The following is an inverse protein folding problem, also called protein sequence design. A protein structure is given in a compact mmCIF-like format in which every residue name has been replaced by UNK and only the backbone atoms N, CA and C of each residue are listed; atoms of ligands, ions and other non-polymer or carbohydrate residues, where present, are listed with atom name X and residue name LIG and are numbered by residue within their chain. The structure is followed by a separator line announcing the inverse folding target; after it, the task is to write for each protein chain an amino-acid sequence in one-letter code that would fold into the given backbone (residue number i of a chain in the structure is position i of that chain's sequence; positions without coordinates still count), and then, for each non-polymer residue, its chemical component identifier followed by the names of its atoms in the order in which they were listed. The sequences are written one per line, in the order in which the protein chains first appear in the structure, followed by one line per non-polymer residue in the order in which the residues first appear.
data_IF_481665063422
#
_entry.id   IF_481665063422
#
_cell.length_a   1.000
_cell.length_b   1.000
_cell.length_c   1.000
_cell.angle_alpha   90.00
_cell.angle_beta   90.00
_cell.angle_gamma   90.00
#
_symmetry.space_group_name_H-M   'P 1'
#
loop_
_entity.id
_entity.type
_entity.pdbx_description
1 polymer ?
#
# COMPACT_ATOMS: atom_id res chain seq x y z
N UNK A 1 12.21 -24.60 -6.96
CA UNK A 1 12.74 -23.01 -6.68
C UNK A 1 13.01 -22.91 -5.83
N UNK A 2 14.17 -22.35 -5.56
CA UNK A 2 15.14 -21.87 -4.27
C UNK A 2 14.03 -20.40 -3.80
N UNK A 3 13.54 -20.79 -2.42
CA UNK A 3 13.24 -19.39 -1.49
C UNK A 3 14.39 -18.21 -1.73
N UNK A 4 15.45 -18.99 -1.70
CA UNK A 4 16.59 -17.49 -2.17
C UNK A 4 16.30 -16.75 -3.00
N UNK A 5 15.93 -16.89 -4.23
CA UNK A 5 15.77 -16.22 -5.89
C UNK A 5 14.67 -14.87 -5.38
N UNK A 6 13.39 -15.77 -4.76
CA UNK A 6 12.00 -15.21 -4.68
C UNK A 6 12.62 -13.84 -3.72
N UNK A 7 13.25 -14.56 -2.86
CA UNK A 7 13.66 -13.37 -1.56
C UNK A 7 14.70 -12.17 -2.01
N UNK A 8 15.63 -12.13 -2.90
CA UNK A 8 16.26 -11.08 -3.31
C UNK A 8 15.77 -10.74 -4.32
N UNK A 9 14.38 -10.75 -4.70
CA UNK A 9 13.39 -10.35 -5.86
C UNK A 9 12.65 -9.56 -5.00
N UNK A 10 11.96 -9.67 -4.19
CA UNK A 10 11.30 -9.17 -2.66
C UNK A 10 11.66 -7.89 -2.68
N UNK A 11 13.08 -8.37 -2.37
CA UNK A 11 14.28 -7.05 -1.13
C UNK A 11 14.44 -6.41 -2.70
N UNK A 12 14.70 -6.67 -3.59
CA UNK A 12 14.67 -5.44 -4.71
C UNK A 12 13.72 -4.87 -5.08
N UNK A 13 12.61 -5.33 -5.21
CA UNK A 13 11.86 -4.59 -5.30
C UNK A 13 11.18 -3.39 -3.98
N UNK A 14 11.12 -4.05 -2.96
CA UNK A 14 10.84 -2.88 -1.67
C UNK A 14 12.07 -1.94 -1.57
N UNK A 15 13.24 -2.23 -2.04
CA UNK A 15 14.51 -1.54 -1.62
C UNK A 15 14.47 -0.43 -3.06
N UNK A 16 13.53 -0.90 -3.79
CA UNK A 16 13.73 0.56 -5.13
C UNK A 16 12.10 1.14 -5.08
N UNK A 17 11.17 0.91 -4.26
CA UNK A 17 10.03 1.10 -3.69
C UNK A 17 9.90 2.73 -3.01
N UNK A 18 9.49 3.94 -3.39
CA UNK A 18 9.55 5.18 -2.90
C UNK A 18 8.77 4.94 -1.37
N UNK A 19 7.95 3.61 -0.85
CA UNK A 19 7.12 3.71 0.01
C UNK A 19 7.84 2.69 0.67
N UNK A 20 8.32 3.58 2.29
CA UNK A 20 8.84 2.43 3.07
C UNK A 20 8.17 1.15 3.61
N UNK A 21 6.32 1.25 3.29
CA UNK A 21 5.55 0.16 3.39
C UNK A 21 4.94 -0.41 2.00
N UNK A 22 5.49 -0.89 1.79
CA UNK A 22 4.88 -1.52 0.33
C UNK A 22 3.80 -2.58 0.12
N UNK A 23 2.70 -2.35 -0.37
CA UNK A 23 1.64 -3.11 -0.34
C UNK A 23 2.32 -4.54 -0.76
N UNK A 24 2.09 -5.60 -0.34
CA UNK A 24 1.92 -6.88 -0.29
C UNK A 24 1.59 -7.40 -1.55
N UNK A 25 0.32 -6.79 -2.16
CA UNK A 25 -0.51 -6.94 -3.53
C UNK A 25 0.39 -6.55 -4.41
N UNK A 26 1.78 -5.37 -4.52
CA UNK A 26 1.90 -4.66 -5.65
C UNK A 26 3.52 -5.39 -5.75
N UNK A 27 4.06 -6.33 -4.31
CA UNK A 27 5.09 -6.65 -4.73
C UNK A 27 4.53 -8.12 -5.35
N UNK A 28 3.48 -8.52 -4.98
CA UNK A 28 3.22 -9.98 -5.49
C UNK A 28 2.56 -9.61 -7.08
N UNK A 29 2.32 -8.89 -7.46
CA UNK A 29 1.83 -8.68 -9.31
C UNK A 29 3.08 -7.95 -9.95
N UNK A 30 3.49 -7.22 -9.24
CA UNK A 30 5.27 -7.34 -10.10
C UNK A 30 5.94 -8.24 -10.36
N UNK A 31 5.81 -9.04 -8.98
CA UNK A 31 6.55 -10.69 -9.93
C UNK A 31 5.81 -11.38 -10.56
N UNK A 32 4.26 -11.66 -10.12
CA UNK A 32 3.65 -12.24 -11.19
C UNK A 32 3.86 -11.54 -12.54
N UNK A 33 4.17 -10.45 -12.92
CA UNK A 33 3.85 -10.30 -14.57
C UNK A 33 4.99 -9.67 -15.15
N UNK A 34 5.66 -9.50 -14.38
CA UNK A 34 7.52 -8.84 -14.64
C UNK A 34 8.62 -9.90 -14.39
N UNK A 35 8.35 -11.13 -13.45
CA UNK A 35 9.12 -12.23 -13.77
C UNK A 35 8.47 -13.65 -13.85
N UNK A 36 7.97 -13.94 -14.87
CA UNK A 36 7.00 -14.95 -15.39
C UNK A 36 7.51 -16.43 -15.47
N UNK A 37 9.02 -16.18 -15.19
CA UNK A 37 9.97 -17.41 -15.21
C UNK A 37 9.93 -18.18 -13.45
N UNK A 38 9.06 -17.39 -12.43
CA UNK A 38 8.85 -17.55 -11.26
C UNK A 38 7.36 -18.39 -10.94
N UNK A 39 7.69 -19.45 -10.73
CA UNK A 39 6.23 -20.19 -10.07
C UNK A 39 5.96 -19.37 -8.79
N UNK A 40 5.13 -18.50 -8.41
CA UNK A 40 4.74 -17.79 -7.54
C UNK A 40 3.80 -18.64 -7.05
N UNK A 41 3.30 -19.01 -5.57
CA UNK A 41 2.45 -19.64 -4.87
C UNK A 41 0.94 -18.97 -4.84
N UNK A 42 0.19 -19.43 -4.63
CA UNK A 42 -0.90 -18.13 -3.66
C UNK A 42 -0.56 -16.95 -3.68
N UNK A 43 -1.65 -16.10 -2.83
CA UNK A 43 -1.52 -14.59 -2.47
C UNK A 43 -1.15 -14.86 -1.35
N UNK A 44 -1.96 -16.09 -0.04
CA UNK A 44 -2.16 -16.00 0.98
C UNK A 44 -0.48 -16.83 1.09
N UNK A 45 0.00 -17.71 0.56
CA UNK A 45 0.93 -18.44 0.70
C UNK A 45 2.32 -17.72 0.73
N UNK A 46 2.05 -16.58 -0.09
CA UNK A 46 3.51 -15.43 -0.17
C UNK A 46 2.93 -14.87 0.81
N UNK A 47 1.81 -14.39 1.18
CA UNK A 47 1.95 -13.69 2.53
C UNK A 47 2.49 -14.25 3.85
N UNK A 48 2.36 -15.27 3.53
CA UNK A 48 2.55 -16.77 5.14
C UNK A 48 3.92 -16.74 4.71
N UNK A 49 4.88 -16.54 3.19
CA UNK A 49 6.43 -16.58 3.02
C UNK A 49 7.20 -15.27 3.48
N UNK A 50 6.24 -14.35 3.35
CA UNK A 50 6.69 -12.74 3.75
C UNK A 50 6.75 -12.72 5.12
N UNK A 51 6.26 -13.05 6.51
CA UNK A 51 6.10 -13.42 7.63
C UNK A 51 6.71 -14.18 8.13
N UNK A 52 7.16 -15.32 7.48
CA UNK A 52 8.25 -16.36 8.15
C UNK A 52 9.52 -15.88 7.59
N UNK A 53 10.06 -15.11 6.68
CA UNK A 53 11.24 -14.54 6.42
C UNK A 53 12.10 -13.79 7.64
N UNK A 54 12.79 -13.69 8.19
CA UNK A 54 13.94 -12.81 8.97
C UNK A 54 13.92 -11.68 8.16
N UNK A 55 14.18 -11.51 6.81
CA UNK A 55 14.68 -9.62 6.30
C UNK A 55 13.18 -9.26 6.56
N UNK A 56 12.28 -9.45 6.48
CA UNK A 56 10.79 -8.90 6.04
C UNK A 56 9.96 -8.72 7.64
N UNK A 57 9.42 -7.40 7.35
CA UNK A 57 8.15 -7.47 8.45
C UNK A 57 7.11 -7.18 7.77
N UNK A 58 6.02 -8.02 8.21
CA UNK A 58 4.73 -7.52 7.91
C UNK A 58 3.46 -6.91 8.53
N UNK A 59 3.29 -5.80 8.48
CA UNK A 59 2.39 -5.01 9.01
C UNK A 59 0.55 -5.24 8.24
N UNK A 60 0.13 -6.25 9.12
CA UNK A 60 -1.41 -6.20 8.92
C UNK A 60 -2.49 -5.35 9.04
N UNK A 61 -3.49 -4.72 8.57
CA UNK A 61 -4.91 -3.70 8.67
C UNK A 61 -5.96 -5.03 9.33
N UNK A 62 -6.51 -4.41 10.28
CA UNK A 62 -7.69 -5.16 10.80
C UNK A 62 -8.44 -5.99 9.40
N UNK A 63 -8.68 -5.39 8.00
CA UNK A 63 -9.30 -5.93 6.93
C UNK A 63 -8.80 -6.60 6.28
N UNK A 64 -7.72 -7.29 6.62
CA UNK A 64 -7.25 -8.38 5.20
C UNK A 64 -8.13 -9.39 4.61
N UNK A 65 -8.25 -9.22 3.45
CA UNK A 65 -9.00 -10.21 2.81
C UNK A 65 -7.48 -10.64 1.68
N UNK A 66 -7.52 -12.44 1.58
CA UNK A 66 -5.80 -13.07 1.41
C UNK A 66 -6.84 -13.87 0.58
N UNK A 67 -7.13 -13.57 -0.58
CA UNK A 67 -7.24 -14.32 -1.80
C UNK A 67 -6.90 -13.78 -2.64
N UNK A 68 -6.97 -14.74 -4.14
CA UNK A 68 -6.23 -14.66 -5.15
C UNK A 68 -7.49 -13.65 -6.12
N UNK A 69 -6.68 -12.14 -6.93
CA UNK A 69 -8.04 -11.66 -7.68
C UNK A 69 -8.43 -11.72 -9.01
N UNK A 70 -9.05 -11.67 -9.78
CA UNK A 70 -9.44 -12.41 -11.46
C UNK A 70 -8.35 -11.10 -11.82
N UNK A 71 -7.86 -11.56 -12.93
CA UNK A 71 -6.58 -11.14 -13.69
C UNK A 71 -7.10 -9.32 -14.18
N UNK A 72 -8.30 -9.06 -14.80
CA UNK A 72 -8.56 -7.97 -15.03
C UNK A 72 -8.78 -7.09 -13.69
N UNK A 73 -8.84 -7.58 -12.22
CA UNK A 73 -8.94 -6.23 -11.35
C UNK A 73 -7.63 -6.14 -10.77
N UNK A 74 -6.59 -7.87 -10.77
CA UNK A 74 -5.05 -7.35 -10.96
C UNK A 74 -4.28 -6.56 -12.50
N UNK A 75 -4.67 -6.87 -13.13
CA UNK A 75 -4.25 -5.12 -14.15
C UNK A 75 -4.73 -4.06 -13.94
N UNK A 76 -5.68 -3.51 -13.54
CA UNK A 76 -6.23 -2.80 -13.43
C UNK A 76 -5.86 -1.89 -11.96
N UNK A 77 -5.45 -2.53 -10.95
CA UNK A 77 -4.40 -2.49 -9.49
C UNK A 77 -3.33 -2.14 -10.16
N UNK A 78 -2.63 -2.21 -11.31
CA UNK A 78 -1.45 -2.31 -11.58
C UNK A 78 -1.30 -1.30 -12.24
N UNK A 79 -1.87 -1.03 -13.09
CA UNK A 79 -2.53 0.28 -13.84
C UNK A 79 -2.67 1.93 -13.46
N UNK A 80 -3.68 1.39 -12.25
CA UNK A 80 -4.17 2.93 -11.36
C UNK A 80 -2.86 2.80 -10.34
N UNK A 81 -2.14 1.94 -10.01
CA UNK A 81 -1.09 1.69 -8.64
C UNK A 81 -2.08 2.20 -7.70
N UNK A 82 -3.15 1.67 -7.07
CA UNK A 82 -3.97 1.59 -5.87
C UNK A 82 -3.77 0.09 -5.32
N UNK A 83 -3.49 0.43 -3.91
CA UNK A 83 -3.61 -1.07 -3.11
C UNK A 83 -4.55 -1.47 -1.96
N UNK A 84 -4.80 -0.06 -2.20
CA UNK A 84 -6.04 -0.42 -0.55
C UNK A 84 -5.48 -0.34 0.62
N UNK A 85 -6.73 -1.52 0.83
CA UNK A 85 -6.40 -2.64 2.23
C UNK A 85 -5.50 -3.74 1.54
N UNK A 86 -4.51 -4.20 2.80
CA UNK A 86 -3.96 -5.20 2.42
C UNK A 86 -2.46 -5.22 3.37
N UNK A 87 -2.10 -6.20 3.74
CA UNK A 87 -0.86 -6.97 4.05
C UNK A 87 0.69 -5.62 3.98
N UNK A 88 0.92 -4.83 4.41
CA UNK A 88 1.98 -3.76 4.05
C UNK A 88 3.10 -4.53 4.37
N UNK A 89 4.27 -4.78 3.94
CA UNK A 89 5.31 -5.24 3.84
C UNK A 89 6.91 -4.43 3.66
N UNK A 90 7.53 -4.32 4.55
CA UNK A 90 8.92 -3.03 4.97
C UNK A 90 10.01 -4.95 4.86
N UNK A 91 11.82 -4.05 4.56
CA UNK A 91 12.58 -4.53 5.32
C UNK A 91 12.46 -4.69 6.88
N UNK A 92 13.03 -5.23 7.87
CA UNK A 92 13.01 -5.56 8.77
C UNK A 92 14.06 -4.64 9.74
N UNK A 93 15.02 -4.28 8.78
CA UNK A 93 16.50 -3.76 8.72
C UNK A 93 15.84 -1.97 9.42
N UNK A 94 14.92 -1.45 8.22
CA UNK A 94 14.06 -0.51 8.60
C UNK A 94 13.49 0.10 9.97
N UNK A 95 14.16 0.76 10.91
CA UNK A 95 13.08 1.53 11.84
C UNK A 95 11.96 2.34 11.51
N UNK A 96 10.63 2.18 11.51
CA UNK A 96 9.59 2.99 11.58
C UNK A 96 10.24 4.14 12.47
N UNK A 97 9.98 5.26 11.97
CA UNK A 97 9.81 5.96 12.78
C UNK A 97 8.41 7.47 12.47
N UNK A 98 8.13 8.22 13.14
CA UNK A 98 6.41 8.95 12.92
C UNK A 98 6.67 10.20 11.88
N UNK A 99 8.07 10.40 11.54
CA UNK A 99 8.20 10.67 10.21
C UNK A 99 8.39 10.22 8.91
N UNK A 100 9.07 9.05 8.95
CA UNK A 100 9.01 8.37 7.87
C UNK A 100 7.35 7.72 7.73
N UNK A 101 6.56 7.18 8.62
CA UNK A 101 5.83 6.82 8.67
C UNK A 101 4.82 7.64 8.20
N UNK A 102 4.31 8.93 8.33
CA UNK A 102 4.23 10.56 7.92
C UNK A 102 4.71 10.30 6.18
N UNK A 103 5.68 10.81 6.10
CA UNK A 103 6.12 10.23 4.97
C UNK A 103 5.68 9.68 3.49
N UNK A 104 5.59 8.15 4.16
CA UNK A 104 5.06 7.01 3.35
C UNK A 104 3.58 7.16 3.21
N UNK A 105 3.08 7.88 4.13
CA UNK A 105 1.77 7.87 3.77
C UNK A 105 1.15 8.98 3.27
N UNK A 106 1.78 9.59 2.99
CA UNK A 106 1.73 11.44 2.36
C UNK A 106 1.46 10.76 0.79
N UNK A 107 2.96 9.75 0.31
CA UNK A 107 2.95 9.16 -0.84
C UNK A 107 1.74 8.48 -1.33
N UNK A 108 1.89 7.70 -0.42
CA UNK A 108 0.46 6.21 -0.47
C UNK A 108 -0.66 7.34 -1.14
N UNK A 109 -1.16 8.14 -0.41
CA UNK A 109 -1.88 8.84 -0.59
C UNK A 109 -1.88 9.79 -2.32
N UNK A 110 -1.34 10.50 -2.18
CA UNK A 110 -0.80 11.43 -3.54
C UNK A 110 -1.07 9.98 -4.99
N UNK A 111 -0.07 9.05 -4.90
CA UNK A 111 -0.60 7.97 -5.40
C UNK A 111 -1.63 7.42 -5.74
N UNK A 112 -2.82 7.15 -4.94
CA UNK A 112 -3.68 7.24 -4.77
C UNK A 112 -4.89 8.02 -5.49
N UNK A 113 -4.59 9.29 -5.23
CA UNK A 113 -5.05 10.13 -5.77
C UNK A 113 -4.84 10.33 -7.52
N UNK A 114 -3.57 10.01 -7.89
CA UNK A 114 -3.21 10.19 -8.93
C UNK A 114 -3.99 9.10 -9.90
N UNK A 115 -3.05 7.75 -9.63
CA UNK A 115 -4.17 6.68 -10.04
C UNK A 115 -5.84 6.96 -10.31
N UNK A 116 -6.73 7.66 -9.40
CA UNK A 116 -8.24 7.52 -9.37
C UNK A 116 -8.37 8.95 -10.65
N UNK A 117 -7.58 10.54 -10.45
CA UNK A 117 -7.64 11.10 -11.53
C UNK A 117 -7.16 10.41 -13.06
N UNK A 118 -6.76 9.33 -12.96
CA UNK A 118 -6.47 9.12 -14.18
C UNK A 118 -7.76 8.18 -14.59
N UNK A 119 -8.26 7.15 -13.65
CA UNK A 119 -9.54 6.57 -13.59
C UNK A 119 -10.96 7.12 -13.97
N UNK A 120 -11.47 8.09 -13.69
CA UNK A 120 -12.24 9.52 -13.77
C UNK A 120 -11.69 9.35 -15.30
N UNK A 121 -10.68 9.61 -15.60
CA UNK A 121 -10.47 10.59 -16.92
C UNK A 121 -10.90 9.46 -18.16
N UNK A 122 -10.05 8.38 -17.29
CA UNK A 122 -10.61 7.03 -18.58
C UNK A 122 -12.11 6.95 -18.80
N UNK A 123 -12.61 7.00 -17.89
CA UNK A 123 -14.29 6.75 -17.50
C UNK A 123 -14.88 7.88 -18.28
N UNK A 124 -14.43 9.05 -18.19
CA UNK A 124 -15.04 10.32 -18.95
C UNK A 124 -14.67 9.80 -20.93
N UNK A 125 -13.98 9.18 -20.88
CA UNK A 125 -13.39 8.94 -22.57
C UNK A 125 -14.04 7.92 -23.20
N UNK A 126 -14.91 6.78 -22.03
CA UNK A 126 -16.05 5.90 -22.63
C UNK A 126 -17.24 6.46 -22.46
N UNK A 127 -17.65 6.37 -23.51
CA UNK A 127 -19.38 6.92 -24.29
C UNK A 127 -20.27 6.58 -23.94
N UNK A 128 -20.43 5.60 -22.92
CA UNK A 128 -21.64 5.16 -22.13
C UNK A 128 -21.33 4.72 -20.88
N UNK A 129 -21.30 5.45 -19.73
CA UNK A 129 -20.71 5.08 -18.32
C UNK A 129 -22.38 5.61 -17.98
N UNK A 130 -23.32 4.72 -17.08
CA UNK A 130 -24.23 4.97 -16.35
C UNK A 130 -23.71 6.06 -15.28
N UNK A 131 -24.23 7.39 -14.92
CA UNK A 131 -23.69 8.27 -13.99
C UNK A 131 -24.27 8.05 -12.69
N UNK A 132 -25.23 7.46 -12.45
CA UNK A 132 -25.36 6.27 -11.06
C UNK A 132 -23.79 5.63 -10.71
N UNK A 133 -23.39 4.54 -11.30
CA UNK A 133 -21.69 4.22 -11.10
C UNK A 133 -20.70 5.27 -10.99
N UNK A 134 -20.67 5.67 -11.66
CA UNK A 134 -19.53 7.09 -12.07
C UNK A 134 -20.16 7.93 -10.41
N UNK A 135 -21.03 8.33 -9.84
CA UNK A 135 -21.45 8.92 -8.96
C UNK A 135 -20.99 7.94 -7.75
N UNK A 136 -21.22 6.94 -7.80
CA UNK A 136 -20.76 5.56 -6.52
C UNK A 136 -19.54 6.21 -6.16
N UNK A 137 -18.85 5.73 -7.30
CA UNK A 137 -17.04 6.01 -6.88
C UNK A 137 -16.93 6.89 -6.87
N UNK A 138 -16.89 8.12 -7.32
CA UNK A 138 -16.77 9.25 -6.41
C UNK A 138 -17.48 9.37 -5.17
N UNK A 139 -18.55 9.58 -4.79
CA UNK A 139 -18.84 9.32 -3.17
C UNK A 139 -18.03 8.59 -2.51
N UNK A 140 -17.97 7.45 -2.65
CA UNK A 140 -16.72 6.86 -2.09
C UNK A 140 -15.73 6.93 -1.51
N UNK A 141 -14.96 7.90 -2.89
CA UNK A 141 -13.77 8.52 -2.84
C UNK A 141 -13.75 10.01 -2.08
N UNK A 142 -14.72 10.57 -2.13
CA UNK A 142 -14.92 11.90 -0.84
C UNK A 142 -15.14 11.23 0.42
N UNK A 143 -15.83 10.44 0.83
CA UNK A 143 -15.55 9.69 2.34
C UNK A 143 -14.04 9.15 2.18
N UNK A 144 -13.41 8.10 1.10
CA UNK A 144 -11.69 7.92 1.84
C UNK A 144 -10.81 9.53 1.83
N UNK A 145 -10.74 10.12 1.41
CA UNK A 145 -10.48 11.02 1.14
C UNK A 145 -10.49 12.19 2.38
N UNK A 146 -12.03 12.00 3.34
CA UNK A 146 -12.32 12.78 4.55
C UNK A 146 -11.52 11.96 5.56
N UNK A 147 -11.46 10.37 5.60
CA UNK A 147 -11.09 9.26 6.51
C UNK A 147 -9.55 9.40 6.69
N UNK A 148 -8.48 9.71 5.24
CA UNK A 148 -7.43 10.11 5.36
C UNK A 148 -6.52 11.84 5.89
N UNK A 149 -7.69 12.63 5.44
CA UNK A 149 -7.52 13.94 6.09
C UNK A 149 -7.84 14.14 7.66
N UNK A 150 -8.74 13.51 8.08
CA UNK A 150 -8.83 12.67 9.91
C UNK A 150 -7.57 12.33 10.05
N UNK A 151 -7.20 10.97 9.62
CA UNK A 151 -6.31 10.49 9.56
C UNK A 151 -4.68 11.27 10.17
N UNK A 152 -4.77 11.75 9.31
CA UNK A 152 -3.01 12.84 9.23
C UNK A 152 -3.67 14.00 10.35
N UNK A 153 -4.97 14.95 10.49
CA UNK A 153 -5.05 15.38 11.96
C UNK A 153 -4.44 14.75 12.67
N UNK A 154 -5.06 13.26 13.08
CA UNK A 154 -4.48 12.74 14.38
C UNK A 154 -3.09 12.42 14.39
N UNK A 155 -1.92 12.22 13.48
CA UNK A 155 -1.07 12.07 13.37
C UNK A 155 -0.34 13.18 14.13
N UNK A 156 -0.79 14.45 13.80
CA UNK A 156 -0.04 15.59 13.63
C UNK A 156 -0.60 15.71 15.07
N UNK A 157 -1.70 15.69 15.84
CA UNK A 157 -1.67 16.08 17.14
C UNK A 157 -1.47 14.83 17.74
N UNK A 158 -0.51 13.69 17.89
CA UNK A 158 0.31 12.92 18.28
C UNK A 158 1.77 12.97 18.63
N UNK A 159 2.31 13.63 17.70
CA UNK A 159 3.64 14.49 17.53
C UNK A 159 3.45 15.38 18.22
N UNK A 160 2.95 16.93 18.07
CA UNK A 160 2.51 17.24 19.19
C UNK A 160 2.68 17.36 20.77
N UNK A 161 2.02 15.94 21.00
CA UNK A 161 1.63 15.71 22.15
C UNK A 161 3.12 14.88 22.52
N UNK A 162 3.46 14.28 21.74
CA UNK A 162 4.91 13.50 22.12
C UNK A 162 6.16 14.71 22.44
N UNK A 163 6.23 15.80 21.61
CA UNK A 163 7.25 16.79 21.42
C UNK A 163 6.80 17.56 22.75
N UNK A 164 5.82 17.49 22.88
CA UNK A 164 5.25 18.20 24.99
C UNK A 164 6.13 17.82 25.73
N UNK A 165 5.58 16.67 25.71
CA UNK A 165 6.15 15.73 26.90
C UNK A 165 7.54 15.31 27.16
N UNK A 166 8.53 15.49 25.40
CA UNK A 166 9.58 15.07 25.97
C UNK A 166 10.01 16.37 26.45
N UNK A 167 9.67 17.46 25.94
CA UNK A 167 10.14 18.48 26.65
C UNK A 167 9.75 18.95 27.95
N UNK A 168 9.01 18.41 28.47
CA UNK A 168 8.79 18.26 30.01
C UNK A 168 9.57 17.38 30.93
N UNK A 169 9.86 16.23 30.02
CA UNK A 169 11.15 15.43 30.58
C UNK A 169 12.35 15.44 30.23
N UNK A 170 12.95 16.78 29.35
CA UNK A 170 13.91 17.64 29.96
C UNK A 170 14.22 18.65 31.03
N UNK A 171 13.00 19.42 31.63
CA UNK A 171 13.07 19.93 32.13
C UNK A 171 12.84 19.67 33.57
N UNK A 172 12.42 18.58 34.40
CA UNK A 172 13.03 17.36 35.73
C UNK A 172 14.29 17.02 35.21
#
# INVERSE_FOLDING_TARGET
MSNRKLSKIIEEIIAKDDEILVPARKIYLLIKYNHPEINLPSFSEFVNFLKRSRKFEVVETSETTFYDLPESVEKLLMQIEIYGTGPRVKLRSVKLTPKLMRDAFLKSYQKMRAGLENLIAQIYSEKDIASEDLNRVISSFMELREQIDKTIQLLEKLELYESSVKARKKRK
#
